data_IF_557409168403
#
_entry.id   IF_557409168403
#
_cell.length_a   1.000
_cell.length_b   1.000
_cell.length_c   1.000
_cell.angle_alpha   90.00
_cell.angle_beta   90.00
_cell.angle_gamma   90.00
#
_symmetry.space_group_name_H-M   'P 1'
#
loop_
_entity.id
_entity.type
_entity.pdbx_description
1 polymer ?
#
# COMPACT_ATOMS: atom_id res chain seq x y z
N UNK A 1 10.47 21.56 21.18
CA UNK A 1 10.59 20.77 20.01
C UNK A 1 10.55 19.17 20.94
N UNK A 2 9.58 18.46 20.77
CA UNK A 2 9.62 17.43 21.35
C UNK A 2 9.81 16.05 19.77
N UNK A 3 10.42 15.44 20.19
CA UNK A 3 10.77 14.15 18.93
C UNK A 3 9.56 13.46 19.76
N UNK A 4 8.35 13.19 18.83
CA UNK A 4 7.73 11.44 19.31
C UNK A 4 8.49 10.77 18.99
N UNK A 5 9.58 10.08 19.85
CA UNK A 5 9.91 8.38 19.69
C UNK A 5 8.31 7.67 19.79
N UNK A 6 8.42 6.95 18.78
CA UNK A 6 8.02 6.14 18.25
C UNK A 6 8.26 4.42 18.81
N UNK A 7 8.35 4.29 20.01
CA UNK A 7 8.51 2.73 20.46
C UNK A 7 7.49 1.69 20.08
N UNK A 8 8.16 1.16 19.21
CA UNK A 8 7.42 0.14 18.46
C UNK A 8 7.52 -0.87 19.16
N UNK A 9 7.25 -1.49 20.49
CA UNK A 9 6.79 -2.61 20.81
C UNK A 9 6.30 -3.81 20.11
N UNK A 10 7.14 -4.96 19.43
CA UNK A 10 6.45 -5.84 18.77
C UNK A 10 5.17 -6.51 19.23
N UNK A 11 4.35 -6.46 19.31
CA UNK A 11 3.19 -7.12 19.77
C UNK A 11 3.07 -8.90 19.69
N UNK A 12 4.32 -9.41 19.20
CA UNK A 12 4.25 -11.09 18.37
C UNK A 12 5.28 -11.56 19.20
N UNK A 13 5.88 -11.85 20.72
CA UNK A 13 6.37 -12.44 21.04
C UNK A 13 5.51 -13.59 21.79
N UNK A 14 5.68 -15.00 20.77
CA UNK A 14 5.30 -16.04 21.01
C UNK A 14 6.38 -17.28 20.65
N UNK A 15 6.49 -17.77 22.17
CA UNK A 15 7.23 -18.65 21.71
C UNK A 15 7.72 -19.93 21.22
N UNK A 16 8.77 -20.39 20.54
CA UNK A 16 9.10 -21.11 19.78
C UNK A 16 8.74 -22.58 20.47
N UNK A 17 7.60 -22.73 20.08
CA UNK A 17 7.08 -24.69 20.01
C UNK A 17 6.95 -25.19 18.51
N UNK A 18 7.35 -26.29 18.73
CA UNK A 18 7.32 -27.48 17.53
C UNK A 18 5.91 -27.40 16.61
N UNK A 19 6.56 -27.30 15.11
CA UNK A 19 4.90 -27.06 13.92
C UNK A 19 3.85 -26.68 14.40
N UNK A 20 3.92 -25.15 15.11
CA UNK A 20 2.91 -24.25 14.33
C UNK A 20 3.33 -23.72 13.09
N UNK A 21 1.77 -24.09 12.07
CA UNK A 21 1.32 -23.45 10.84
C UNK A 21 1.56 -22.10 10.87
N UNK A 22 2.45 -20.89 10.50
CA UNK A 22 2.66 -19.76 10.98
C UNK A 22 1.84 -19.30 10.17
N UNK A 23 0.60 -18.60 11.36
CA UNK A 23 -0.51 -17.54 10.72
C UNK A 23 -0.30 -16.90 9.62
N UNK A 24 -0.79 -16.72 8.60
CA UNK A 24 -0.42 -15.91 7.37
C UNK A 24 -0.94 -14.60 7.72
N UNK A 25 -0.22 -12.99 7.38
CA UNK A 25 -0.64 -12.15 8.20
C UNK A 25 -2.11 -11.67 6.88
N UNK A 26 -2.61 -10.26 7.47
CA UNK A 26 -3.99 -10.40 6.81
C UNK A 26 -3.76 -9.33 6.40
N UNK A 27 -3.99 -8.93 4.91
CA UNK A 27 -3.70 -7.75 4.21
C UNK A 27 -5.23 -7.43 3.68
N UNK A 28 -5.69 -6.22 3.71
CA UNK A 28 -6.93 -5.52 3.01
C UNK A 28 -5.97 -4.46 2.27
N UNK A 29 -6.62 -4.32 0.95
CA UNK A 29 -6.33 -3.63 0.16
C UNK A 29 -7.23 -2.67 -0.82
N UNK A 30 -7.03 -0.86 -0.38
CA UNK A 30 -7.68 0.12 -0.72
C UNK A 30 -7.53 0.22 -2.07
N UNK A 31 -8.76 1.09 -2.59
CA UNK A 31 -8.26 1.25 -4.26
C UNK A 31 -9.90 1.97 -4.89
N UNK A 32 -9.56 2.73 -5.86
CA UNK A 32 -10.12 3.43 -6.72
C UNK A 32 -11.22 3.29 -7.96
N UNK A 33 -9.63 2.35 -8.69
CA UNK A 33 -9.81 2.04 -10.15
C UNK A 33 -9.61 0.49 -10.34
N UNK A 34 -8.90 0.46 -11.23
CA UNK A 34 -8.26 -1.00 -11.85
C UNK A 34 -8.36 -1.97 -11.37
N UNK A 35 -7.32 -1.74 -10.02
CA UNK A 35 -7.08 -3.00 -9.29
C UNK A 35 -5.77 -3.47 -9.77
N UNK A 36 -4.69 -3.02 -10.70
CA UNK A 36 -3.49 -3.86 -10.99
C UNK A 36 -2.40 -4.28 -9.99
N UNK A 37 -2.57 -3.10 -9.27
CA UNK A 37 -1.44 -3.54 -8.32
C UNK A 37 -2.05 -4.83 -7.32
N UNK A 38 -3.48 -4.35 -6.78
CA UNK A 38 -3.87 -5.24 -5.80
C UNK A 38 -4.02 -6.27 -6.62
N UNK A 39 -4.09 -6.85 -7.73
CA UNK A 39 -4.20 -8.11 -8.69
C UNK A 39 -2.61 -9.00 -8.46
N UNK A 40 -1.88 -8.19 -8.64
CA UNK A 40 -0.25 -8.43 -8.05
C UNK A 40 -0.34 -8.90 -6.78
N UNK A 41 -0.37 -8.07 -6.01
CA UNK A 41 -0.38 -8.35 -4.26
C UNK A 41 -1.19 -9.47 -3.98
N UNK A 42 -2.14 -9.88 -4.89
CA UNK A 42 -3.11 -10.67 -4.50
C UNK A 42 -2.42 -12.19 -5.16
N UNK A 43 -1.87 -12.11 -6.15
CA UNK A 43 -1.09 -13.53 -7.20
C UNK A 43 0.10 -13.98 -6.35
N UNK A 44 0.94 -13.07 -5.57
CA UNK A 44 1.55 -13.29 -4.51
C UNK A 44 1.24 -13.60 -3.72
N UNK A 45 0.44 -13.48 -3.10
CA UNK A 45 -0.18 -14.15 -1.66
C UNK A 45 -0.70 -15.73 -2.06
N UNK A 46 -0.78 -16.75 -2.96
CA UNK A 46 -1.53 -17.63 -3.55
C UNK A 46 0.16 -18.17 -3.80
N UNK A 47 1.30 -18.09 -3.75
CA UNK A 47 2.51 -18.48 -3.50
C UNK A 47 2.05 -19.67 -2.76
N UNK A 48 3.20 -20.64 -2.86
CA UNK A 48 3.72 -21.41 -1.48
C UNK A 48 4.15 -21.53 -0.42
N UNK A 49 4.96 -20.09 -0.68
CA UNK A 49 5.89 -20.02 0.43
C UNK A 49 5.18 -18.40 1.26
N UNK A 50 4.14 -17.57 0.55
CA UNK A 50 3.66 -16.65 1.26
C UNK A 50 3.10 -16.92 2.09
N UNK A 51 3.90 -15.22 3.07
CA UNK A 51 3.27 -15.25 4.74
C UNK A 51 2.64 -14.38 4.74
N UNK A 52 1.86 -13.73 4.28
CA UNK A 52 0.19 -13.06 3.69
C UNK A 52 -0.79 -13.62 3.28
N UNK A 53 -2.14 -13.31 3.21
CA UNK A 53 -3.56 -13.11 2.73
C UNK A 53 -3.87 -11.92 1.94
N UNK A 54 -4.36 -11.84 1.15
CA UNK A 54 -5.76 -10.90 1.02
C UNK A 54 -6.34 -11.24 1.37
N UNK A 55 -7.57 -10.28 2.25
CA UNK A 55 -8.65 -11.18 2.95
C UNK A 55 -10.08 -9.95 2.95
N UNK A 56 -9.47 -8.77 2.17
CA UNK A 56 -11.12 -7.62 2.30
C UNK A 56 -10.44 -6.86 1.30
N UNK A 57 -11.46 -6.20 0.07
CA UNK A 57 -10.59 -5.29 -0.57
C UNK A 57 -11.82 -3.80 -0.39
N UNK A 58 -11.37 -2.68 -0.67
CA UNK A 58 -12.33 -1.92 -0.05
C UNK A 58 -12.12 -0.63 -1.29
N UNK A 59 -13.32 -0.29 -1.82
CA UNK A 59 -12.91 1.42 -2.44
C UNK A 59 -14.11 2.67 -2.05
N UNK A 60 -13.56 3.52 -3.01
CA UNK A 60 -14.53 4.78 -2.26
C UNK A 60 -14.97 4.65 -3.85
N UNK A 61 -15.21 3.66 -4.97
CA UNK A 61 -15.51 3.68 -5.87
C UNK A 61 -16.68 2.60 -6.30
N UNK A 62 -17.92 2.75 -6.52
CA UNK A 62 -18.89 1.71 -6.63
C UNK A 62 -18.34 0.78 -7.99
N UNK A 63 -18.16 1.59 -9.03
CA UNK A 63 -17.91 1.10 -10.48
C UNK A 63 -16.08 0.50 -10.44
N UNK A 64 -15.66 -0.06 -9.35
CA UNK A 64 -13.84 0.30 -9.78
C UNK A 64 -13.78 -0.98 -9.74
N UNK A 65 -13.34 -1.25 -11.52
CA UNK A 65 -13.15 -2.68 -11.63
C UNK A 65 -12.22 -3.65 -10.92
N UNK A 66 -10.90 -3.02 -9.61
CA UNK A 66 -10.74 -4.01 -8.53
C UNK A 66 -11.97 -4.65 -7.63
N UNK A 67 -12.98 -4.00 -7.60
CA UNK A 67 -14.21 -4.60 -6.41
C UNK A 67 -14.43 -6.03 -7.51
N UNK A 68 -15.03 -5.92 -8.73
CA UNK A 68 -15.20 -6.85 -9.72
C UNK A 68 -14.06 -7.95 -9.74
N UNK A 69 -13.12 -7.59 -9.81
CA UNK A 69 -12.30 -8.55 -9.41
C UNK A 69 -11.78 -9.20 -8.69
N UNK A 70 -12.02 -8.66 -7.26
CA UNK A 70 -12.21 -9.01 -5.93
C UNK A 70 -13.02 -10.09 -5.71
N UNK A 71 -14.11 -9.73 -5.91
CA UNK A 71 -15.79 -10.55 -6.04
C UNK A 71 -15.23 -11.90 -7.04
N UNK A 72 -14.61 -12.02 -8.28
CA UNK A 72 -14.03 -12.75 -8.94
C UNK A 72 -13.37 -14.10 -8.60
N UNK A 73 -12.25 -13.25 -7.82
CA UNK A 73 -11.48 -14.11 -6.29
C UNK A 73 -11.79 -14.75 -5.00
N UNK A 74 -13.16 -14.58 -5.16
CA UNK A 74 -14.11 -15.00 -3.80
C UNK A 74 -13.72 -14.20 -2.58
N UNK A 75 -12.97 -13.03 -2.69
CA UNK A 75 -12.68 -11.82 -1.51
C UNK A 75 -13.76 -11.11 -1.16
N UNK A 76 -13.92 -10.41 -0.22
CA UNK A 76 -14.63 -9.59 0.48
C UNK A 76 -14.73 -8.11 -0.25
N UNK A 77 -15.47 -8.26 -0.87
CA UNK A 77 -15.50 -6.99 -1.45
C UNK A 77 -16.26 -5.57 -1.05
N UNK A 78 -16.01 -4.57 -0.72
CA UNK A 78 -17.02 -3.52 -0.49
C UNK A 78 -16.78 -2.17 -0.59
N UNK A 79 -17.56 -1.33 -1.43
CA UNK A 79 -17.75 -0.22 -1.62
C UNK A 79 -18.77 0.60 -0.28
N UNK A 80 -17.24 1.68 0.06
CA UNK A 80 -17.90 2.19 1.12
C UNK A 80 -18.19 3.80 0.41
N UNK A 81 -19.11 4.24 0.73
CA UNK A 81 -19.19 5.93 -0.21
C UNK A 81 -18.91 6.84 0.21
N UNK A 82 -17.75 7.92 0.04
CA UNK A 82 -17.56 9.03 0.84
C UNK A 82 -18.24 10.26 1.01
N UNK A 83 -19.51 9.85 -0.27
CA UNK A 83 -20.68 11.17 -0.53
C UNK A 83 -21.68 10.57 0.28
N UNK A 84 -22.09 9.28 0.49
CA UNK A 84 -23.08 9.26 1.53
C UNK A 84 -22.57 9.14 3.29
N UNK A 85 -21.11 8.79 3.52
CA UNK A 85 -21.33 8.87 4.92
C UNK A 85 -20.00 10.60 5.21
N UNK A 86 -20.42 11.42 5.33
CA UNK A 86 -20.03 12.78 5.90
C UNK A 86 -19.97 12.84 7.02
N UNK A 87 -19.17 13.77 7.99
CA UNK A 87 -17.67 14.40 7.53
C UNK A 87 -16.64 13.27 7.66
N UNK A 88 -15.47 13.54 6.75
CA UNK A 88 -15.14 11.70 6.46
C UNK A 88 -14.24 11.20 7.55
N UNK A 89 -14.23 11.51 8.72
CA UNK A 89 -13.99 10.96 9.94
C UNK A 89 -15.41 9.60 9.90
N UNK A 90 -16.18 9.90 9.69
CA UNK A 90 -18.06 8.95 9.90
C UNK A 90 -17.21 8.18 8.65
N UNK A 91 -16.76 8.01 7.26
CA UNK A 91 -16.51 7.65 6.17
C UNK A 91 -15.29 6.26 7.04
N UNK A 92 -13.75 7.10 7.29
CA UNK A 92 -13.19 6.39 7.62
C UNK A 92 -13.15 5.42 8.49
N UNK A 93 -14.51 5.10 9.84
CA UNK A 93 -14.87 4.99 10.80
C UNK A 93 -15.72 3.98 10.31
N UNK A 94 -16.09 4.00 8.99
CA UNK A 94 -16.80 2.71 8.45
C UNK A 94 -15.60 1.90 7.66
N UNK A 95 -14.60 2.38 7.29
CA UNK A 95 -13.26 1.28 6.97
C UNK A 95 -12.75 0.66 8.07
N UNK A 96 -12.66 1.34 8.93
CA UNK A 96 -12.04 0.67 10.37
C UNK A 96 -13.00 -0.29 11.04
N UNK A 97 -14.05 0.09 10.99
CA UNK A 97 -15.07 -1.40 11.34
C UNK A 97 -14.91 -2.40 10.64
N UNK A 98 -14.92 -2.34 9.24
CA UNK A 98 -14.34 -3.73 8.25
C UNK A 98 -13.54 -3.98 8.32
N UNK A 99 -12.18 -3.09 8.43
CA UNK A 99 -10.77 -3.68 9.11
C UNK A 99 -10.50 -4.51 9.96
N UNK A 100 -11.57 -3.57 11.15
CA UNK A 100 -11.58 -4.79 12.53
C UNK A 100 -12.08 -6.00 12.55
N UNK A 101 -13.43 -6.14 11.66
CA UNK A 101 -14.32 -6.85 11.73
C UNK A 101 -13.47 -8.38 10.93
N UNK A 102 -12.17 -7.92 10.11
CA UNK A 102 -11.85 -9.04 9.19
C UNK A 102 -10.35 -9.10 10.00
N UNK A 103 -9.83 -8.48 11.26
CA UNK A 103 -8.84 -8.90 11.92
C UNK A 103 -7.45 -8.97 10.78
N UNK A 104 -7.85 -7.02 10.02
CA UNK A 104 -6.47 -6.90 9.52
C UNK A 104 -5.06 -6.53 9.73
N UNK A 105 -4.14 -6.98 9.34
CA UNK A 105 -2.81 -6.58 10.04
C UNK A 105 -2.20 -5.31 9.30
N UNK A 106 -2.77 -5.03 7.94
CA UNK A 106 -1.93 -4.36 7.14
C UNK A 106 -2.84 -3.78 5.89
N UNK A 107 -2.87 -2.46 5.74
CA UNK A 107 -3.08 -1.98 4.66
C UNK A 107 -2.59 -1.24 3.55
N UNK A 108 -2.80 -1.89 2.33
CA UNK A 108 -2.39 -1.61 1.39
C UNK A 108 -3.06 -0.47 0.47
N UNK A 109 -2.35 0.50 0.32
CA UNK A 109 -3.31 1.35 -0.89
C UNK A 109 -2.67 1.35 -2.27
N UNK A 110 -3.33 0.86 -3.19
CA UNK A 110 -3.36 0.36 -4.12
C UNK A 110 -4.06 1.49 -5.38
N UNK A 111 -3.48 2.49 -5.68
CA UNK A 111 -4.37 3.16 -6.24
C UNK A 111 -5.30 3.60 -6.11
N UNK A 112 -5.18 4.55 -4.22
CA UNK A 112 -6.73 4.93 -3.58
C UNK A 112 -6.66 6.41 -3.68
N UNK A 113 -7.04 6.62 -4.31
CA UNK A 113 -7.30 8.56 -4.76
C UNK A 113 -7.88 9.26 -3.52
N UNK A 114 -7.08 8.83 -2.63
CA UNK A 114 -8.00 9.60 -1.11
C UNK A 114 -6.81 9.86 -0.15
N UNK A 115 -6.67 11.01 0.03
CA UNK A 115 -5.74 11.37 1.31
C UNK A 115 -6.73 10.79 2.81
N UNK A 116 -5.69 9.97 3.20
CA UNK A 116 -6.07 9.04 4.47
C UNK A 116 -5.72 10.16 5.41
N UNK A 117 -7.05 10.33 6.37
CA UNK A 117 -6.65 10.80 7.64
C UNK A 117 -7.01 10.05 8.99
N UNK A 118 -6.79 10.96 9.71
CA UNK A 118 -6.11 10.48 11.49
C UNK A 118 -6.95 9.40 11.98
N UNK A 119 -8.28 8.92 11.50
CA UNK A 119 -9.00 7.49 11.94
C UNK A 119 -8.18 6.02 11.85
N UNK A 120 -8.08 6.54 10.66
CA UNK A 120 -6.75 5.62 9.84
C UNK A 120 -5.96 5.33 10.10
N UNK A 121 -5.16 6.34 10.11
CA UNK A 121 -3.58 6.95 10.18
C UNK A 121 -3.55 6.29 11.79
N UNK A 122 -4.22 6.76 12.95
CA UNK A 122 -3.88 6.37 13.87
C UNK A 122 -4.02 4.86 14.59
N UNK A 123 -5.27 4.43 13.94
CA UNK A 123 -5.61 2.98 14.31
C UNK A 123 -4.58 2.24 13.66
N UNK A 124 -3.89 2.55 12.32
CA UNK A 124 -2.77 1.56 11.42
C UNK A 124 -1.89 2.21 11.62
N UNK A 125 -1.00 2.97 12.76
CA UNK A 125 0.25 3.50 12.73
C UNK A 125 1.39 2.75 12.33
N UNK A 126 2.18 2.88 11.56
CA UNK A 126 3.40 1.59 11.14
C UNK A 126 2.43 0.49 9.92
N UNK A 127 1.27 0.26 10.03
CA UNK A 127 0.58 -0.73 9.25
C UNK A 127 -0.42 -0.29 7.93
N UNK A 128 0.19 0.68 7.69
CA UNK A 128 -0.61 1.73 6.43
C UNK A 128 0.53 2.15 4.98
N UNK A 129 0.60 1.03 4.16
CA UNK A 129 1.92 1.83 3.20
C UNK A 129 0.99 1.83 1.70
N UNK A 130 1.45 2.42 0.78
CA UNK A 130 1.20 3.16 -0.38
C UNK A 130 2.17 2.82 -1.31
N UNK A 131 1.95 2.79 -2.62
CA UNK A 131 2.85 2.66 -3.79
C UNK A 131 2.40 3.71 -4.68
N UNK A 132 3.67 4.58 -4.94
CA UNK A 132 3.44 6.11 -5.72
C UNK A 132 4.73 5.67 -6.88
N UNK A 133 3.95 5.97 -8.37
CA UNK A 133 4.72 6.18 -9.76
C UNK A 133 5.80 7.00 -9.62
N UNK A 134 6.55 7.31 -8.59
CA UNK A 134 7.58 8.09 -9.09
C UNK A 134 9.25 7.67 -8.15
N UNK A 135 9.69 8.40 -8.01
CA UNK A 135 11.24 8.49 -7.26
C UNK A 135 10.89 9.40 -6.28
N UNK A 136 10.19 9.14 -5.38
CA UNK A 136 9.84 10.03 -4.11
C UNK A 136 11.27 10.25 -3.77
N UNK A 137 11.94 12.23 -3.32
CA UNK A 137 10.11 13.05 -2.77
C UNK A 137 9.97 13.41 -4.27
N UNK A 138 10.70 13.07 -5.44
CA UNK A 138 10.03 13.74 -6.78
C UNK A 138 8.97 13.50 -6.95
N UNK A 139 8.09 13.99 -7.64
CA UNK A 139 6.85 14.37 -8.32
C UNK A 139 5.77 13.67 -7.38
N UNK A 140 5.47 14.12 -6.03
CA UNK A 140 4.32 13.81 -5.16
C UNK A 140 2.97 14.25 -5.45
N UNK A 141 1.99 13.43 -5.19
CA UNK A 141 0.79 13.84 -5.55
C UNK A 141 0.38 13.21 -6.89
N UNK A 142 -0.63 13.66 -7.68
CA UNK A 142 -1.51 13.09 -8.94
C UNK A 142 -0.64 13.54 -10.25
N UNK A 143 -0.60 12.01 -11.08
CA UNK A 143 0.01 12.35 -12.09
C UNK A 143 1.44 12.02 -12.08
N UNK A 144 1.79 11.43 -11.37
CA UNK A 144 3.28 11.89 -11.36
C UNK A 144 4.41 11.32 -12.17
N UNK A 145 3.72 10.38 -12.91
CA UNK A 145 4.42 9.84 -14.58
C UNK A 145 4.18 11.21 -15.29
N UNK A 146 3.44 11.88 -15.59
CA UNK A 146 3.07 13.05 -16.45
C UNK A 146 3.95 14.04 -15.89
N UNK A 147 4.19 14.03 -14.34
CA UNK A 147 5.32 15.11 -13.87
C UNK A 147 6.41 15.36 -14.32
N UNK A 148 7.35 13.99 -14.28
CA UNK A 148 7.96 13.62 -14.64
C UNK A 148 8.63 13.76 -16.23
N UNK A 149 7.51 13.72 -17.14
CA UNK A 149 7.56 13.78 -18.84
C UNK A 149 7.87 15.15 -18.81
N UNK A 150 6.88 16.06 -18.43
CA UNK A 150 6.59 17.27 -18.52
C UNK A 150 8.28 18.13 -17.85
N UNK A 151 8.89 17.59 -17.03
CA UNK A 151 10.08 18.20 -16.43
C UNK A 151 11.28 17.61 -17.13
N UNK A 152 11.15 16.73 -18.21
CA UNK A 152 11.98 16.30 -18.66
C UNK A 152 13.35 15.01 -18.24
N UNK A 153 12.67 14.41 -16.88
CA UNK A 153 14.07 13.58 -16.43
C UNK A 153 14.30 12.48 -17.17
N UNK A 154 15.59 11.92 -16.63
CA UNK A 154 15.74 10.74 -17.76
C UNK A 154 15.67 9.62 -16.99
N UNK A 155 15.24 9.81 -15.83
CA UNK A 155 15.56 8.56 -14.88
C UNK A 155 13.66 8.80 -13.64
N UNK A 156 13.21 8.12 -14.11
CA UNK A 156 11.42 8.05 -13.04
C UNK A 156 11.54 6.46 -12.38
N UNK A 157 10.32 6.01 -12.00
CA UNK A 157 10.50 4.65 -11.26
C UNK A 157 9.10 4.80 -10.55
N UNK A 158 9.06 4.16 -8.92
CA UNK A 158 8.16 3.65 -7.93
C UNK A 158 8.63 3.29 -6.72
N UNK A 159 8.32 3.92 -5.92
CA UNK A 159 8.30 4.02 -4.58
C UNK A 159 6.92 3.42 -3.71
N UNK A 160 7.56 2.47 -2.84
CA UNK A 160 6.75 1.88 -1.44
C UNK A 160 7.36 2.16 -0.59
N UNK A 161 6.02 3.28 0.37
CA UNK A 161 6.68 3.96 1.55
C UNK A 161 5.10 3.78 2.83
N UNK A 162 5.41 3.95 4.07
CA UNK A 162 4.79 4.23 4.77
C UNK A 162 4.09 5.54 4.90
N UNK A 163 2.88 5.57 5.03
CA UNK A 163 1.95 6.14 4.85
C UNK A 163 1.83 7.59 6.40
N UNK A 164 1.99 8.65 6.16
CA UNK A 164 2.03 9.82 7.14
C UNK A 164 0.70 10.55 6.92
N UNK A 165 0.91 11.68 7.55
CA UNK A 165 -0.10 12.73 7.61
C UNK A 165 0.14 13.60 6.29
N UNK A 166 1.08 13.63 5.80
CA UNK A 166 1.54 14.66 4.47
C UNK A 166 0.78 13.50 3.09
N UNK A 167 0.95 14.01 2.06
CA UNK A 167 0.74 13.57 0.80
C UNK A 167 2.31 13.10 0.25
N UNK A 168 2.53 11.81 0.30
CA UNK A 168 3.74 10.74 -0.34
C UNK A 168 5.01 11.13 0.29
N UNK A 169 4.69 11.66 1.41
CA UNK A 169 5.98 12.04 2.69
C UNK A 169 6.21 11.30 3.51
N UNK A 170 5.62 9.97 3.64
CA UNK A 170 6.14 8.83 4.71
C UNK A 170 7.33 8.10 4.15
N UNK A 171 7.94 6.97 5.43
CA UNK A 171 9.25 6.45 5.31
C UNK A 171 9.33 5.58 3.87
N UNK A 172 10.10 5.65 3.03
CA UNK A 172 10.44 5.04 2.17
C UNK A 172 10.74 3.48 2.42
N UNK A 173 10.02 2.59 2.17
CA UNK A 173 10.58 1.33 1.89
C UNK A 173 11.63 1.09 0.98
N UNK A 174 10.60 0.82 -0.22
CA UNK A 174 11.78 -0.02 -1.53
C UNK A 174 11.49 1.50 -2.41
N UNK A 175 12.73 1.63 -3.46
CA UNK A 175 11.96 1.81 -4.94
C UNK A 175 13.10 1.20 -5.84
N UNK A 176 12.54 1.63 -7.20
CA UNK A 176 13.17 0.63 -8.57
C UNK A 176 12.97 1.91 -9.14
N UNK A 177 13.66 2.44 -9.50
CA UNK A 177 14.15 3.26 -11.34
C UNK A 177 13.69 2.51 -12.30
N UNK A 178 13.15 3.14 -13.22
CA UNK A 178 13.08 2.79 -14.94
C UNK A 178 13.77 4.02 -15.69
N UNK A 179 14.24 3.84 -17.16
CA UNK A 179 15.04 4.95 -17.97
C UNK A 179 13.40 5.71 -18.56
N UNK A 180 13.30 6.90 -18.64
CA UNK A 180 12.46 7.85 -19.42
C UNK A 180 13.13 7.62 -21.07
N UNK A 181 12.47 6.92 -21.79
CA UNK A 181 12.80 7.62 -23.16
C UNK A 181 12.68 8.59 -23.94
N UNK A 182 13.11 9.29 -25.08
CA UNK A 182 12.83 10.61 -25.77
C UNK A 182 11.78 10.02 -26.47
N UNK A 183 10.85 9.19 -26.39
CA UNK A 183 9.60 9.21 -27.62
C UNK A 183 8.57 8.38 -26.37
N UNK A 184 8.63 8.56 -24.74
CA UNK A 184 7.80 8.51 -24.15
C UNK A 184 6.66 9.30 -24.20
N UNK A 185 5.38 8.13 -24.29
CA UNK A 185 4.11 9.05 -23.59
C UNK A 185 3.78 8.95 -22.27
N UNK A 186 3.07 9.28 -21.64
CA UNK A 186 2.62 9.22 -20.27
C UNK A 186 2.04 7.49 -20.30
N UNK A 187 1.67 7.08 -21.07
CA UNK A 187 0.73 5.69 -21.11
C UNK A 187 1.77 4.35 -21.33
N UNK A 188 3.12 4.85 -22.05
CA UNK A 188 4.05 4.15 -22.24
C UNK A 188 5.32 3.99 -20.59
N UNK A 189 5.50 5.15 -20.39
CA UNK A 189 6.19 5.52 -19.22
C UNK A 189 5.10 4.85 -17.70
N UNK A 190 3.99 4.95 -17.55
CA UNK A 190 3.33 4.34 -16.97
C UNK A 190 3.29 2.60 -16.94
N UNK A 191 3.02 1.93 -18.17
CA UNK A 191 3.11 0.36 -18.51
C UNK A 191 4.66 0.32 -18.23
N UNK A 192 5.36 0.67 -18.12
CA UNK A 192 7.00 0.13 -17.73
C UNK A 192 7.41 0.50 -16.26
N UNK A 193 6.62 1.41 -15.30
CA UNK A 193 6.76 1.80 -14.09
C UNK A 193 5.74 0.38 -13.30
N UNK A 194 4.77 0.58 -13.85
CA UNK A 194 3.20 -0.25 -13.32
C UNK A 194 3.98 -1.67 -13.42
N UNK A 195 4.68 -2.36 -14.34
CA UNK A 195 5.82 -3.76 -14.16
C UNK A 195 6.80 -3.57 -13.06
N UNK A 196 7.21 -2.48 -12.53
CA UNK A 196 8.08 -2.58 -11.53
C UNK A 196 6.95 -2.15 -10.08
N UNK A 197 5.96 -1.49 -10.23
CA UNK A 197 5.00 -1.67 -8.97
C UNK A 197 4.91 -3.07 -8.91
N UNK A 198 4.44 -3.68 -9.40
CA UNK A 198 3.62 -5.15 -9.36
C UNK A 198 4.80 -6.09 -8.18
N UNK A 199 5.83 -5.88 -8.99
CA UNK A 199 7.02 -6.67 -7.91
C UNK A 199 7.47 -5.99 -7.27
N UNK A 200 7.35 -4.65 -6.68
CA UNK A 200 7.95 -4.17 -5.43
C UNK A 200 7.28 -4.10 -4.58
N UNK A 201 5.56 -3.71 -4.89
CA UNK A 201 4.93 -4.01 -3.76
C UNK A 201 4.82 -5.03 -3.11
N UNK A 202 4.32 -6.07 -3.65
CA UNK A 202 4.24 -7.71 -3.20
C UNK A 202 5.96 -7.83 -1.99
N UNK A 203 7.20 -7.52 -3.04
CA UNK A 203 8.04 -7.82 -1.87
C UNK A 203 8.07 -6.36 -1.02
N UNK A 204 7.31 -5.07 -0.48
CA UNK A 204 7.20 -4.88 0.44
C UNK A 204 6.20 -5.59 1.49
N UNK A 205 5.13 -5.81 1.10
CA UNK A 205 4.26 -6.78 1.85
C UNK A 205 5.11 -7.59 2.13
N UNK A 206 6.00 -8.67 1.58
CA UNK A 206 6.67 -9.52 2.19
C UNK A 206 7.03 -9.33 3.29
N UNK A 207 7.98 -8.48 3.01
CA UNK A 207 9.20 -7.79 4.39
C UNK A 207 8.34 -7.17 5.24
N UNK A 208 7.51 -6.75 5.63
CA UNK A 208 6.43 -6.22 6.34
C UNK A 208 6.42 -8.01 7.07
N UNK A 209 5.41 -8.62 6.65
CA UNK A 209 5.25 -9.95 7.54
C UNK A 209 6.88 -10.62 8.31
N UNK A 210 7.92 -10.29 7.30
CA UNK A 210 8.86 -10.87 7.81
C UNK A 210 9.43 -10.08 9.20
N UNK A 211 8.83 -9.52 9.37
CA UNK A 211 9.65 -8.21 10.59
C UNK A 211 10.90 -7.83 10.25
N UNK A 212 10.94 -7.19 8.86
CA UNK A 212 12.10 -7.06 8.49
C UNK A 212 12.54 -5.49 8.21
N UNK A 213 11.45 -4.64 8.40
CA UNK A 213 11.33 -3.46 8.31
C UNK A 213 11.09 -2.28 10.02
N UNK A 214 12.59 -1.62 9.60
CA UNK A 214 12.52 -1.00 10.95
C UNK A 214 12.33 0.43 10.55
N UNK A 215 11.56 0.97 11.22
CA UNK A 215 11.33 2.61 11.22
C UNK A 215 12.61 3.18 12.58
N UNK A 216 13.05 4.06 11.81
CA UNK A 216 14.08 5.02 12.42
C UNK A 216 14.03 6.69 11.82
N UNK A 217 13.33 7.18 12.34
CA UNK A 217 12.70 8.96 11.62
C UNK A 217 12.42 8.43 10.68
N UNK A 218 13.08 9.17 9.30
CA UNK A 218 12.71 9.34 8.17
C UNK A 218 13.05 7.87 7.19
N UNK A 219 14.36 6.70 7.95
CA UNK A 219 14.63 6.31 7.44
C UNK A 219 14.20 4.73 7.43
N UNK A 220 13.87 3.56 6.50
CA UNK A 220 13.44 2.39 7.06
C UNK A 220 14.82 0.96 6.70
N UNK A 221 14.98 0.89 7.82
CA UNK A 221 16.13 -0.36 7.90
C UNK A 221 15.45 -1.40 7.31
N UNK A 222 16.32 -2.29 6.25
CA UNK A 222 15.96 -4.21 5.84
C UNK A 222 16.80 -4.61 6.55
N UNK A 223 16.40 -5.28 7.34
CA UNK A 223 16.67 -6.40 8.36
C UNK A 223 17.37 -7.80 7.48
N UNK A 224 18.32 -8.00 7.62
CA UNK A 224 18.90 -8.82 6.83
C UNK A 224 17.88 -10.77 7.43
#
# INVERSE_FOLDING_TARGET
MGAILWGFESPLRHSLGANEVKKKGRVAVLLSGRGSNFEAIYQNSLKPDANYEVIVVISDNKDARGLERAREFGLKAFHVSPKKLKPKKVYEGKILEILKAHDVDLICLAGYMRIVGETLLSAYAGRLINIHPALLPSFPGLHGQKQALDYGVKVSGCTVHFVDNGVDTGPIILQKSVDVKEDDSEETLSQRILKQEHLLYSQAVTLFFENRLQIHGRRVIILS
#
